data_IF_565442007385
#
_entry.id   IF_565442007385
#
_cell.length_a   1.000
_cell.length_b   1.000
_cell.length_c   1.000
_cell.angle_alpha   90.00
_cell.angle_beta   90.00
_cell.angle_gamma   90.00
#
_symmetry.space_group_name_H-M   'P 1'
#
loop_
_entity.id
_entity.type
_entity.pdbx_description
1 polymer ?
#
# COMPACT_ATOMS: atom_id res chain seq x y z
N UNK A 1 -9.80 1.14 -39.77
CA UNK A 1 -10.43 0.02 -38.88
C UNK A 1 -9.56 -0.37 -37.99
N UNK A 2 -9.51 -0.10 -36.45
CA UNK A 2 -8.60 -0.98 -35.55
C UNK A 2 -8.84 -2.00 -34.73
N UNK A 3 -7.92 -2.92 -34.80
CA UNK A 3 -8.30 -4.20 -33.56
C UNK A 3 -8.28 -3.85 -32.35
N UNK A 4 -9.52 -3.16 -31.55
CA UNK A 4 -8.87 -3.29 -29.92
C UNK A 4 -9.60 -4.60 -29.05
N UNK A 5 -8.29 -4.96 -28.10
CA UNK A 5 -8.93 -5.96 -26.92
C UNK A 5 -9.72 -5.56 -26.03
N UNK A 6 -10.37 -5.38 -25.52
CA UNK A 6 -11.11 -5.55 -24.43
C UNK A 6 -10.24 -6.05 -23.30
N UNK A 7 -10.25 -4.67 -22.37
CA UNK A 7 -9.44 -4.81 -21.38
C UNK A 7 -10.18 -5.78 -19.95
N UNK A 8 -11.47 -6.01 -20.07
CA UNK A 8 -12.14 -6.60 -19.41
C UNK A 8 -12.97 -7.85 -19.48
N UNK A 9 -13.37 -8.59 -20.93
CA UNK A 9 -13.56 -9.64 -21.23
C UNK A 9 -12.66 -10.13 -22.27
N UNK A 10 -11.01 -9.34 -23.08
CA UNK A 10 -10.69 -9.67 -23.93
C UNK A 10 -11.48 -10.14 -25.51
N UNK A 11 -11.93 -9.92 -25.93
CA UNK A 11 -13.09 -9.80 -26.71
C UNK A 11 -12.56 -8.80 -27.53
N UNK A 12 -12.01 -9.30 -28.67
CA UNK A 12 -11.21 -8.53 -29.91
C UNK A 12 -12.85 -7.70 -30.60
N UNK A 13 -12.58 -6.35 -30.62
CA UNK A 13 -13.52 -5.34 -31.30
C UNK A 13 -12.79 -4.57 -32.67
N UNK A 14 -13.79 -4.39 -33.70
CA UNK A 14 -13.06 -3.67 -34.71
C UNK A 14 -13.97 -2.07 -34.24
N UNK A 15 -13.07 -1.22 -34.09
CA UNK A 15 -13.17 0.37 -33.86
C UNK A 15 -13.23 0.80 -35.49
N UNK A 16 -14.18 1.58 -36.06
CA UNK A 16 -13.72 2.81 -36.82
C UNK A 16 -13.29 3.72 -35.83
N UNK A 17 -12.09 4.21 -36.33
CA UNK A 17 -11.63 5.37 -36.18
C UNK A 17 -12.11 6.77 -36.45
N UNK A 18 -12.78 6.86 -37.18
CA UNK A 18 -14.15 7.45 -37.88
C UNK A 18 -15.38 7.89 -36.36
N UNK A 19 -15.32 6.86 -35.63
CA UNK A 19 -16.48 6.87 -34.20
C UNK A 19 -15.55 7.86 -32.93
N UNK A 20 -14.32 7.89 -33.03
CA UNK A 20 -13.56 8.52 -31.94
C UNK A 20 -13.59 10.00 -32.17
N UNK A 21 -13.81 10.40 -33.84
CA UNK A 21 -13.14 11.82 -34.15
C UNK A 21 -14.77 12.75 -33.65
N UNK A 22 -15.77 11.77 -33.92
CA UNK A 22 -16.98 12.41 -33.63
C UNK A 22 -17.83 12.47 -32.06
N UNK A 23 -16.91 12.27 -30.89
CA UNK A 23 -16.80 12.28 -29.29
C UNK A 23 -17.89 11.10 -29.03
N UNK A 24 -17.70 10.19 -30.21
CA UNK A 24 -18.60 8.62 -29.54
C UNK A 24 -17.19 7.81 -29.06
N UNK A 25 -18.30 7.48 -28.17
CA UNK A 25 -17.14 6.60 -27.48
C UNK A 25 -17.40 5.08 -27.80
N UNK A 26 -16.12 4.20 -28.70
CA UNK A 26 -16.79 2.93 -28.98
C UNK A 26 -16.68 2.03 -27.44
N UNK A 27 -17.79 0.88 -27.74
CA UNK A 27 -17.91 -0.09 -26.36
C UNK A 27 -17.62 -1.75 -27.12
N UNK A 28 -17.57 -2.45 -26.02
CA UNK A 28 -16.76 -3.92 -26.55
C UNK A 28 -18.46 -4.40 -26.85
N UNK A 29 -18.45 -5.23 -27.85
CA UNK A 29 -19.98 -5.43 -27.72
C UNK A 29 -20.59 -7.09 -27.05
N UNK A 30 -19.52 -7.25 -26.69
CA UNK A 30 -19.62 -8.49 -25.68
C UNK A 30 -20.01 -8.10 -24.09
N UNK A 31 -19.27 -6.97 -23.90
CA UNK A 31 -19.52 -6.60 -22.57
C UNK A 31 -20.00 -5.42 -21.90
N UNK A 32 -20.08 -4.35 -23.16
CA UNK A 32 -20.55 -2.80 -23.60
C UNK A 32 -19.77 -2.15 -22.77
N UNK A 33 -18.59 -2.37 -21.88
CA UNK A 33 -17.47 -1.54 -21.71
C UNK A 33 -16.68 -0.71 -22.85
N UNK A 34 -16.35 0.51 -21.93
CA UNK A 34 -15.84 1.95 -23.14
C UNK A 34 -14.19 1.10 -24.07
N UNK A 35 -14.42 1.14 -25.32
CA UNK A 35 -12.97 0.74 -25.50
C UNK A 35 -12.36 1.70 -26.00
N UNK A 36 -10.83 2.19 -25.26
CA UNK A 36 -10.37 3.22 -26.06
C UNK A 36 -9.74 4.39 -24.94
N UNK A 37 -9.58 4.22 -23.65
CA UNK A 37 -8.72 4.92 -23.07
C UNK A 37 -7.59 4.09 -22.41
N UNK A 38 -6.34 4.43 -22.49
CA UNK A 38 -5.34 4.53 -21.27
C UNK A 38 -5.14 5.38 -20.43
N UNK A 39 -6.10 5.43 -19.26
CA UNK A 39 -6.34 6.25 -18.50
C UNK A 39 -7.84 6.37 -17.51
N UNK A 40 -7.87 5.89 -17.06
CA UNK A 40 -8.76 5.90 -16.04
C UNK A 40 -7.76 4.61 -15.15
N UNK A 41 -7.02 4.87 -14.11
CA UNK A 41 -6.72 4.19 -12.89
C UNK A 41 -7.87 3.97 -12.29
N UNK A 42 -8.45 2.35 -12.63
CA UNK A 42 -8.92 1.52 -11.66
C UNK A 42 -7.76 1.11 -11.06
N UNK A 43 -7.17 1.56 -9.70
CA UNK A 43 -6.15 0.47 -9.28
C UNK A 43 -6.61 -1.07 -8.85
N UNK A 44 -5.75 -1.55 -10.09
CA UNK A 44 -5.26 -3.31 -9.99
C UNK A 44 -4.54 -3.28 -8.52
N UNK A 45 -5.08 -4.27 -7.85
CA UNK A 45 -4.33 -5.15 -6.44
C UNK A 45 -2.85 -4.72 -7.16
N UNK A 46 -2.19 -3.89 -7.24
CA UNK A 46 -0.90 -3.34 -7.38
C UNK A 46 -0.15 -4.64 -6.39
N UNK A 47 0.87 -5.40 -6.98
CA UNK A 47 1.50 -6.59 -6.61
C UNK A 47 2.45 -5.77 -5.60
N UNK A 48 2.02 -6.18 -4.12
CA UNK A 48 2.44 -5.64 -2.82
C UNK A 48 3.73 -5.59 -2.59
N UNK A 49 4.72 -4.18 -2.52
CA UNK A 49 5.71 -4.74 -2.73
C UNK A 49 6.57 -5.39 -1.55
N UNK A 50 7.21 -6.45 -2.38
CA UNK A 50 8.36 -7.68 -1.22
C UNK A 50 8.85 -6.62 -0.43
N UNK A 51 8.42 -5.30 -0.15
CA UNK A 51 9.37 -4.61 0.64
C UNK A 51 8.30 -3.64 1.54
N UNK A 52 9.39 -3.54 2.92
CA UNK A 52 8.37 -2.25 3.34
C UNK A 52 8.48 -1.46 2.78
N UNK A 53 6.78 -0.40 3.18
CA UNK A 53 7.13 1.19 2.32
C UNK A 53 7.83 2.23 2.97
N UNK A 54 8.19 2.96 2.30
CA UNK A 54 8.55 4.22 3.05
C UNK A 54 7.84 5.50 3.20
N UNK A 55 7.14 5.63 4.35
CA UNK A 55 6.09 6.81 4.51
C UNK A 55 6.99 7.71 5.02
N UNK A 56 6.23 9.00 4.56
CA UNK A 56 6.70 10.68 5.23
C UNK A 56 5.36 10.87 5.18
N UNK A 57 5.89 12.53 5.92
CA UNK A 57 4.71 13.78 6.47
C UNK A 57 3.44 13.34 5.06
N UNK A 58 3.86 13.48 3.95
CA UNK A 58 2.89 13.59 2.76
C UNK A 58 2.13 12.68 2.33
N UNK A 59 2.26 11.42 2.64
CA UNK A 59 2.33 10.06 2.34
C UNK A 59 1.31 9.11 3.15
N UNK A 60 1.72 9.63 4.71
CA UNK A 60 1.18 8.87 5.93
C UNK A 60 -0.18 8.32 6.09
N UNK A 61 -1.52 9.51 5.85
CA UNK A 61 -2.65 9.40 5.14
C UNK A 61 -2.72 8.41 4.41
N UNK A 62 -2.35 8.56 3.22
CA UNK A 62 -2.47 7.29 2.13
C UNK A 62 -1.85 5.76 2.43
N UNK A 63 -0.85 5.99 2.65
CA UNK A 63 0.11 4.45 3.10
C UNK A 63 -0.33 4.05 4.24
N UNK A 64 -0.53 4.93 5.28
CA UNK A 64 -0.75 3.80 6.94
C UNK A 64 -2.44 3.92 6.99
N UNK A 65 -2.87 4.83 6.98
CA UNK A 65 -4.55 5.38 7.44
C UNK A 65 -5.42 5.03 6.21
N UNK A 66 -5.23 5.15 5.31
CA UNK A 66 -6.50 4.66 4.42
C UNK A 66 -6.06 3.31 3.93
N UNK A 67 -4.63 3.15 3.65
CA UNK A 67 -4.38 1.02 3.56
C UNK A 67 -4.87 0.36 4.74
N UNK A 68 -4.81 0.86 6.05
CA UNK A 68 -5.15 0.07 7.11
C UNK A 68 -6.99 -0.20 6.77
N UNK A 69 -7.37 -0.18 6.09
CA UNK A 69 -9.58 -0.17 6.14
C UNK A 69 -9.00 -1.29 5.31
N UNK A 70 -7.90 -2.08 4.44
CA UNK A 70 -8.78 -3.17 3.65
C UNK A 70 -7.37 -4.20 4.68
N UNK A 71 -6.65 -3.42 5.35
CA UNK A 71 -5.71 -5.04 6.03
C UNK A 71 -4.72 -4.25 6.98
N UNK A 72 -4.16 -4.86 8.11
CA UNK A 72 -3.70 -4.36 9.26
C UNK A 72 -2.07 -3.70 8.48
N UNK A 73 -1.85 -2.33 8.82
CA UNK A 73 -0.63 -2.23 8.60
C UNK A 73 0.26 -1.88 9.96
N UNK A 74 1.74 -2.30 9.34
CA UNK A 74 2.72 -2.29 10.59
C UNK A 74 3.53 -1.31 10.58
N UNK A 75 3.42 0.49 11.17
CA UNK A 75 4.37 1.06 10.49
C UNK A 75 5.08 0.72 12.14
N UNK A 76 6.88 1.13 11.29
CA UNK A 76 7.91 1.22 12.18
C UNK A 76 8.38 2.61 11.99
N UNK A 77 8.81 3.18 13.66
CA UNK A 77 9.13 4.71 13.95
C UNK A 77 10.34 4.54 13.77
N UNK A 78 11.53 4.44 13.29
CA UNK A 78 13.09 4.90 13.37
C UNK A 78 13.94 5.76 12.96
N UNK A 79 14.88 5.91 13.17
CA UNK A 79 16.21 6.81 12.78
C UNK A 79 17.36 6.01 12.34
N UNK A 80 18.36 6.86 11.93
CA UNK A 80 19.47 6.11 11.19
C UNK A 80 20.66 5.67 11.99
N UNK A 81 20.47 6.98 12.88
CA UNK A 81 21.21 6.95 14.33
C UNK A 81 21.11 5.45 15.77
N UNK A 82 19.85 4.59 15.47
CA UNK A 82 19.10 4.08 16.63
C UNK A 82 19.69 2.55 16.02
N UNK A 83 20.55 1.52 16.92
CA UNK A 83 20.99 0.60 17.13
C UNK A 83 20.28 -0.15 16.98
N UNK A 84 19.01 -0.02 18.01
CA UNK A 84 17.97 -1.52 18.09
C UNK A 84 16.95 -1.05 16.84
N UNK A 85 17.15 -0.02 16.03
CA UNK A 85 15.93 -0.09 14.92
C UNK A 85 16.43 -0.98 13.89
N UNK A 86 17.83 -0.90 13.55
CA UNK A 86 18.81 -1.36 12.83
C UNK A 86 18.70 -3.47 12.55
N UNK A 87 18.32 -3.94 14.22
CA UNK A 87 17.52 -5.21 14.11
C UNK A 87 16.41 -5.50 13.56
N UNK A 88 15.32 -4.49 13.81
CA UNK A 88 14.37 -4.94 13.55
C UNK A 88 14.01 -4.81 11.83
N UNK A 89 14.82 -3.55 11.10
CA UNK A 89 14.75 -4.25 9.58
C UNK A 89 15.03 -5.01 9.00
N UNK A 90 16.03 -6.17 9.22
CA UNK A 90 15.70 -7.00 8.35
C UNK A 90 14.53 -8.08 9.07
N UNK A 91 13.79 -8.19 9.90
CA UNK A 91 12.77 -8.67 10.70
C UNK A 91 11.57 -8.09 9.95
N UNK A 92 11.44 -6.77 9.02
CA UNK A 92 10.37 -5.71 8.34
C UNK A 92 10.74 -6.49 7.14
N UNK A 93 11.98 -6.27 6.44
CA UNK A 93 11.92 -6.79 5.03
C UNK A 93 11.63 -8.30 5.15
N UNK A 94 11.98 -9.33 6.25
CA UNK A 94 11.00 -10.45 5.83
C UNK A 94 9.73 -10.41 6.20
N UNK A 95 9.33 -9.96 6.75
CA UNK A 95 7.57 -9.82 7.00
C UNK A 95 7.17 -9.40 5.90
N UNK A 96 7.70 -8.48 5.48
CA UNK A 96 6.54 -7.91 4.10
C UNK A 96 7.02 -8.58 2.62
N UNK A 97 8.20 -9.56 3.21
CA UNK A 97 8.13 -10.74 1.71
C UNK A 97 7.23 -11.83 1.76
N UNK A 98 6.79 -12.24 2.80
CA UNK A 98 6.19 -13.01 3.19
C UNK A 98 4.63 -12.79 3.63
N UNK A 99 4.35 -11.21 3.37
CA UNK A 99 2.79 -11.02 3.81
C UNK A 99 1.76 -11.31 3.07
N UNK A 100 2.12 -11.76 1.93
CA UNK A 100 1.48 -12.49 0.44
C UNK A 100 -0.13 -11.41 0.44
N UNK A 101 -0.34 -9.77 0.67
CA UNK A 101 -1.59 -9.23 1.16
C UNK A 101 -1.98 -8.82 2.11
N UNK A 102 -1.71 -10.23 3.18
CA UNK A 102 -2.32 -10.20 4.49
C UNK A 102 -2.55 -8.67 4.90
N UNK A 103 -1.45 -8.23 5.31
CA UNK A 103 -0.61 -7.07 5.80
C UNK A 103 0.36 -6.46 4.91
N UNK A 104 0.47 -4.84 5.26
CA UNK A 104 1.39 -3.94 5.22
C UNK A 104 2.35 -3.64 6.10
N UNK A 105 3.64 -3.62 5.74
CA UNK A 105 5.00 -3.06 6.43
C UNK A 105 5.35 -1.74 6.00
N UNK A 106 5.40 -0.84 6.76
CA UNK A 106 5.55 0.53 6.39
C UNK A 106 6.93 0.89 6.99
N UNK A 107 7.86 2.25 6.78
CA UNK A 107 8.71 2.71 7.54
C UNK A 107 9.21 4.29 7.74
N UNK A 108 8.76 4.88 9.11
CA UNK A 108 8.87 6.00 9.27
C UNK A 108 9.96 6.80 9.73
N UNK A 109 10.59 7.68 8.92
CA UNK A 109 11.87 8.06 9.79
C UNK A 109 11.61 9.33 10.51
N UNK A 110 11.75 9.45 12.01
CA UNK A 110 11.23 10.35 12.26
C UNK A 110 11.60 11.63 12.70
N UNK A 111 13.44 11.39 11.84
CA UNK A 111 13.75 12.95 12.58
C UNK A 111 13.85 13.28 10.49
N UNK A 112 13.34 13.16 9.46
CA UNK A 112 12.99 13.42 8.29
C UNK A 112 11.75 13.67 8.00
N UNK A 113 10.56 12.87 9.19
CA UNK A 113 9.18 13.40 9.14
C UNK A 113 8.66 13.79 10.75
N UNK A 114 9.17 14.89 10.81
CA UNK A 114 8.78 15.29 12.27
C UNK A 114 7.40 15.64 12.67
N UNK A 115 6.66 16.09 11.80
CA UNK A 115 4.73 16.82 12.06
C UNK A 115 3.98 14.75 12.47
N UNK A 116 4.99 13.90 11.91
CA UNK A 116 4.52 12.46 11.73
C UNK A 116 4.37 12.32 13.04
N UNK A 117 5.72 12.07 13.59
CA UNK A 117 6.62 11.57 15.07
C UNK A 117 5.74 12.27 15.82
N UNK A 118 5.45 13.69 15.76
CA UNK A 118 5.13 14.67 16.64
C UNK A 118 3.06 14.35 17.13
N UNK A 119 2.64 14.38 16.03
CA UNK A 119 1.69 13.80 16.08
C UNK A 119 1.56 12.24 16.90
N UNK A 120 2.34 11.07 16.34
CA UNK A 120 1.50 9.66 16.93
C UNK A 120 2.46 10.21 18.27
N UNK A 121 3.09 11.08 19.33
CA UNK A 121 4.04 11.21 20.36
C UNK A 121 4.85 10.31 20.29
N UNK A 122 5.92 10.12 19.62
CA UNK A 122 7.39 9.26 19.11
C UNK A 122 8.57 9.90 20.52
N UNK A 123 8.15 9.16 21.76
CA UNK A 123 9.38 9.46 22.64
C UNK A 123 10.27 8.27 22.43
N UNK A 124 10.29 7.69 21.92
CA UNK A 124 11.35 6.50 22.15
C UNK A 124 11.35 5.51 20.64
N UNK A 125 12.82 4.89 20.56
CA UNK A 125 12.38 4.25 19.11
C UNK A 125 13.48 3.31 19.10
N UNK A 126 12.96 1.73 18.32
CA UNK A 126 12.11 1.66 17.46
C UNK A 126 10.16 2.28 18.62
N UNK A 127 9.49 2.53 17.87
CA UNK A 127 8.43 2.27 18.03
C UNK A 127 6.97 2.16 16.90
N UNK A 128 6.99 0.70 16.80
CA UNK A 128 6.03 0.27 15.93
C UNK A 128 4.28 0.34 15.95
N UNK A 129 3.81 0.71 15.26
CA UNK A 129 1.71 0.49 15.33
C UNK A 129 1.66 -0.37 14.61
N UNK A 130 0.47 -0.66 14.68
CA UNK A 130 -0.53 -1.41 13.97
C UNK A 130 -1.90 -0.88 13.97
N UNK A 131 -1.92 -0.35 12.69
CA UNK A 131 -3.32 0.40 12.03
C UNK A 131 -4.16 -0.56 11.34
N UNK A 132 -5.67 -0.17 11.91
CA UNK A 132 -6.60 -1.27 11.55
C UNK A 132 -7.80 -0.15 10.96
N UNK A 133 -8.42 -0.18 10.55
CA UNK A 133 -9.55 0.84 9.79
C UNK A 133 -9.26 2.07 10.17
N UNK A 134 -8.30 2.49 9.86
CA UNK A 134 -8.14 4.20 9.73
C UNK A 134 -7.44 4.39 11.34
N UNK A 135 -7.07 3.54 12.58
CA UNK A 135 -6.81 3.80 13.71
C UNK A 135 -5.79 3.38 14.57
N UNK A 136 -4.71 3.40 15.13
CA UNK A 136 -3.88 2.47 15.81
C UNK A 136 -4.61 1.52 16.67
N UNK A 137 -3.69 0.42 16.22
CA UNK A 137 -5.05 -0.79 16.90
C UNK A 137 -4.25 -0.87 18.12
N UNK A 138 -3.07 -0.99 17.91
CA UNK A 138 -1.69 -1.77 18.97
C UNK A 138 -0.46 -0.39 19.25
N UNK A 139 0.08 0.02 19.76
CA UNK A 139 1.35 0.25 20.33
C UNK A 139 2.47 -0.86 20.77
N UNK A 140 3.51 -0.94 20.27
CA UNK A 140 4.76 -1.85 20.33
C UNK A 140 5.90 -0.70 20.61
N UNK A 141 6.40 -0.46 21.71
CA UNK A 141 7.72 0.12 21.92
C UNK A 141 8.55 -1.16 22.45
N UNK A 142 10.47 -0.77 21.51
CA UNK A 142 11.43 -1.55 21.47
C UNK A 142 11.49 -2.57 20.53
N UNK A 143 12.62 -3.07 20.25
CA UNK A 143 12.72 -4.27 19.14
C UNK A 143 12.02 -5.49 19.64
N UNK A 144 11.23 -5.94 18.43
CA UNK A 144 10.77 -7.22 19.27
C UNK A 144 11.07 -8.56 17.95
N UNK A 145 11.04 -9.48 18.04
CA UNK A 145 11.54 -10.79 17.30
C UNK A 145 10.61 -10.86 16.50
N UNK A 146 10.62 -11.24 15.09
CA UNK A 146 9.70 -11.49 14.11
C UNK A 146 8.56 -12.43 14.43
N UNK A 147 8.71 -13.70 15.03
CA UNK A 147 7.62 -14.26 15.58
C UNK A 147 6.09 -13.49 16.61
N UNK A 148 6.70 -12.83 17.23
CA UNK A 148 5.82 -11.67 18.36
C UNK A 148 5.34 -10.66 16.85
N UNK A 149 5.97 -10.26 16.33
CA UNK A 149 4.82 -9.12 15.65
C UNK A 149 4.37 -9.93 14.34
N UNK A 150 4.84 -11.21 13.81
CA UNK A 150 3.53 -12.06 13.09
C UNK A 150 2.46 -12.55 13.95
N UNK A 151 2.79 -12.44 15.14
CA UNK A 151 1.63 -13.08 15.59
C UNK A 151 0.29 -11.60 15.98
N UNK A 152 1.06 -10.68 16.33
CA UNK A 152 0.22 -9.55 16.58
C UNK A 152 -0.45 -8.51 15.30
N UNK A 153 0.18 -9.13 14.22
CA UNK A 153 -0.36 -9.05 12.78
C UNK A 153 -1.59 -9.74 12.59
N UNK A 154 -1.21 -10.94 12.85
CA UNK A 154 -2.25 -12.07 12.95
C UNK A 154 -3.79 -11.63 13.66
N UNK A 155 -3.17 -11.44 14.25
CA UNK A 155 -4.60 -11.16 15.79
C UNK A 155 -5.65 -10.02 15.50
N UNK A 156 -5.02 -8.80 14.32
CA UNK A 156 -5.92 -7.46 13.68
C UNK A 156 -6.18 -7.95 12.10
N UNK A 157 -5.97 -9.57 11.67
CA UNK A 157 -5.85 -9.71 10.53
C UNK A 157 -7.23 -9.71 9.69
#
# INVERSE_FOLDING_TARGET
MAIVSCFNCGAKNRVDERVTVIGKRPVCGRCGVALGEEGGEQQQPQPQPARPVTVTDSTFEREVVEASSGRPVLLDCWAAWCGPCRMVAPVLDELAAESGGRYLIAKLNVDENPRTASRLGIQSIPTLFIYKNGQPAERIVGAQPKHVLASRLAAHG
#
